data_IF_513482481723
#
_entry.id   IF_513482481723
#
_cell.length_a   1.000
_cell.length_b   1.000
_cell.length_c   1.000
_cell.angle_alpha   90.00
_cell.angle_beta   90.00
_cell.angle_gamma   90.00
#
_symmetry.space_group_name_H-M   'P 1'
#
loop_
_entity.id
_entity.type
_entity.pdbx_description
1 polymer ?
#
# COMPACT_ATOMS: atom_id res chain seq x y z
N UNK A 1 -1.83 -23.61 29.72
CA UNK A 1 -1.07 -24.09 28.73
C UNK A 1 -0.64 -22.72 27.45
N UNK A 2 -2.18 -21.58 28.16
CA UNK A 2 -1.78 -20.75 27.00
C UNK A 2 -0.75 -19.89 27.40
N UNK A 3 0.08 -19.61 28.52
CA UNK A 3 0.97 -18.95 28.83
C UNK A 3 2.05 -19.09 28.62
N UNK A 4 2.60 -20.81 28.82
CA UNK A 4 3.48 -21.29 28.15
C UNK A 4 4.06 -21.39 26.89
N UNK A 5 2.78 -21.29 25.52
CA UNK A 5 3.02 -21.41 24.53
C UNK A 5 2.91 -19.70 23.93
N UNK A 6 2.72 -18.35 24.98
CA UNK A 6 3.22 -17.18 24.73
C UNK A 6 4.82 -17.33 24.88
N UNK A 7 4.81 -17.79 25.86
CA UNK A 7 6.63 -17.67 26.21
C UNK A 7 7.40 -18.20 25.68
N UNK A 8 7.02 -19.65 24.76
CA UNK A 8 7.42 -19.95 23.53
C UNK A 8 7.87 -19.72 22.57
N UNK A 9 6.57 -18.72 22.37
CA UNK A 9 6.59 -18.15 20.60
C UNK A 9 7.12 -16.71 20.74
N UNK A 10 7.62 -16.12 21.51
CA UNK A 10 7.88 -15.41 22.41
C UNK A 10 9.61 -15.52 22.23
N UNK A 11 9.85 -16.39 22.74
CA UNK A 11 11.47 -17.09 22.99
C UNK A 11 12.08 -17.11 21.22
N UNK A 12 11.04 -17.99 20.50
CA UNK A 12 11.20 -18.31 18.96
C UNK A 12 11.36 -16.91 17.88
N UNK A 13 10.42 -15.85 18.89
CA UNK A 13 10.91 -14.35 17.83
C UNK A 13 12.02 -14.22 18.51
N UNK A 14 12.12 -13.95 19.58
CA UNK A 14 13.84 -13.51 19.88
C UNK A 14 14.64 -14.18 19.41
N UNK A 15 14.72 -15.35 18.86
CA UNK A 15 16.07 -16.16 18.17
C UNK A 15 16.26 -16.06 17.04
N UNK A 16 14.67 -16.74 16.55
CA UNK A 16 14.92 -16.15 14.97
C UNK A 16 15.18 -15.06 14.27
N UNK A 17 14.43 -13.97 14.45
CA UNK A 17 14.91 -12.59 14.13
C UNK A 17 15.64 -12.37 13.71
N UNK A 18 16.86 -12.42 15.20
CA UNK A 18 18.22 -12.08 14.85
C UNK A 18 19.07 -13.58 14.09
N UNK A 19 19.01 -14.87 14.08
CA UNK A 19 19.63 -15.52 12.96
C UNK A 19 19.30 -14.93 11.79
N UNK A 20 17.47 -14.52 11.24
CA UNK A 20 17.62 -14.37 9.78
C UNK A 20 18.19 -13.03 9.51
N UNK A 21 18.58 -11.75 10.37
CA UNK A 21 19.34 -10.85 9.96
C UNK A 21 20.80 -10.80 10.02
N UNK A 22 21.29 -11.70 10.85
CA UNK A 22 22.71 -12.30 10.90
C UNK A 22 22.87 -12.97 9.11
N UNK A 23 21.82 -13.74 9.22
CA UNK A 23 21.99 -14.22 7.48
C UNK A 23 22.26 -13.44 6.63
N UNK A 24 21.33 -12.68 6.80
CA UNK A 24 20.86 -11.41 5.40
C UNK A 24 22.30 -10.84 5.65
N UNK A 25 22.72 -10.44 6.47
CA UNK A 25 23.90 -9.78 6.58
C UNK A 25 25.15 -10.25 5.80
N UNK A 26 25.63 -11.68 6.18
CA UNK A 26 26.15 -12.77 5.84
C UNK A 26 26.11 -12.51 4.12
N UNK A 27 25.07 -12.75 3.77
CA UNK A 27 24.17 -13.15 2.39
C UNK A 27 24.87 -11.58 1.46
N UNK A 28 24.65 -10.23 2.07
CA UNK A 28 25.01 -9.15 1.73
C UNK A 28 26.79 -8.53 1.64
N UNK A 29 27.51 -9.59 2.63
CA UNK A 29 28.79 -9.56 2.40
C UNK A 29 29.47 -10.64 1.02
N UNK A 30 29.12 -11.77 1.40
CA UNK A 30 29.21 -12.66 0.21
C UNK A 30 28.85 -12.47 -1.36
N UNK A 31 27.66 -11.81 -1.28
CA UNK A 31 27.26 -11.83 -3.12
C UNK A 31 26.96 -10.24 -3.17
N UNK A 32 28.21 -9.41 -2.58
CA UNK A 32 28.56 -7.76 -2.75
C UNK A 32 28.10 -7.04 -4.05
N UNK A 33 28.58 -7.77 -5.08
CA UNK A 33 28.58 -7.52 -6.38
C UNK A 33 27.46 -7.43 -7.02
N UNK A 34 26.88 -8.77 -6.54
CA UNK A 34 25.32 -8.94 -7.57
C UNK A 34 24.11 -7.94 -6.32
N UNK A 35 24.26 -7.71 -4.90
CA UNK A 35 23.83 -6.82 -4.10
C UNK A 35 24.17 -5.45 -4.86
N UNK A 36 24.99 -4.79 -5.17
CA UNK A 36 25.42 -3.69 -5.27
C UNK A 36 24.70 -3.41 -7.01
N UNK A 37 24.79 -3.94 -7.83
CA UNK A 37 23.86 -4.14 -9.11
C UNK A 37 22.88 -3.86 -8.87
N UNK A 38 22.07 -5.20 -7.89
CA UNK A 38 20.44 -5.27 -7.49
C UNK A 38 20.36 -3.52 -6.99
N UNK A 39 20.92 -3.34 -6.04
CA UNK A 39 20.98 -1.90 -5.83
C UNK A 39 20.41 -0.89 -6.61
N UNK A 40 21.35 -0.54 -7.40
CA UNK A 40 21.43 0.54 -8.66
C UNK A 40 20.43 0.23 -9.35
N UNK A 41 19.81 -1.36 -9.84
CA UNK A 41 18.67 -1.19 -10.58
C UNK A 41 17.47 -0.94 -9.64
N UNK A 42 17.03 -1.61 -8.87
CA UNK A 42 16.04 -0.65 -7.73
C UNK A 42 16.17 0.60 -7.67
N UNK A 43 16.96 1.51 -7.56
CA UNK A 43 17.37 2.91 -7.46
C UNK A 43 16.94 3.51 -8.42
N UNK A 44 17.65 3.02 -10.03
CA UNK A 44 16.73 3.55 -11.42
C UNK A 44 15.91 3.44 -11.76
N UNK A 45 14.96 1.68 -11.47
CA UNK A 45 13.96 1.72 -11.17
C UNK A 45 12.69 2.82 -10.26
N UNK A 46 13.29 3.09 -9.45
CA UNK A 46 12.37 4.30 -8.34
C UNK A 46 12.71 5.44 -9.07
N UNK A 47 13.89 6.05 -9.52
CA UNK A 47 14.15 7.43 -10.39
C UNK A 47 13.23 7.46 -11.20
N UNK A 48 13.59 6.39 -12.05
CA UNK A 48 12.71 6.85 -13.37
C UNK A 48 10.90 6.39 -13.91
N UNK A 49 11.18 5.19 -12.59
CA UNK A 49 9.63 4.93 -13.03
C UNK A 49 8.51 5.38 -11.64
N UNK A 50 8.90 4.86 -10.63
CA UNK A 50 7.86 5.67 -9.49
C UNK A 50 7.79 6.87 -9.28
N UNK A 51 9.03 7.94 -9.18
CA UNK A 51 9.48 9.32 -8.85
C UNK A 51 8.35 9.83 -10.33
N UNK A 52 8.75 9.51 -11.08
CA UNK A 52 7.54 10.33 -12.52
C UNK A 52 6.24 9.81 -12.26
N UNK A 53 5.77 8.54 -11.67
CA UNK A 53 4.43 8.13 -11.57
C UNK A 53 3.45 8.43 -10.45
N UNK A 54 4.11 8.66 -9.58
CA UNK A 54 4.00 8.48 -8.11
C UNK A 54 3.40 10.05 -7.42
N UNK A 55 4.91 10.38 -8.09
CA UNK A 55 5.42 11.87 -7.05
C UNK A 55 4.54 13.07 -7.47
N UNK A 56 3.66 13.12 -8.95
CA UNK A 56 2.85 14.19 -8.84
C UNK A 56 1.55 14.07 -8.22
N UNK A 57 0.89 12.89 -8.13
CA UNK A 57 -0.55 12.41 -7.87
C UNK A 57 -0.23 12.68 -5.79
N UNK A 58 0.87 11.68 -5.34
CA UNK A 58 1.13 12.45 -3.81
C UNK A 58 1.27 13.87 -3.50
N UNK A 59 1.85 14.48 -4.52
CA UNK A 59 1.79 16.07 -4.41
C UNK A 59 0.73 16.89 -3.91
N UNK A 60 0.04 16.78 -5.56
CA UNK A 60 -1.27 17.01 -5.96
C UNK A 60 -2.19 16.88 -4.74
N UNK A 61 -2.36 15.42 -4.02
CA UNK A 61 -3.33 15.11 -3.25
C UNK A 61 -2.67 15.95 -1.66
N UNK A 62 -1.49 15.87 -1.29
CA UNK A 62 -1.24 16.82 -0.24
C UNK A 62 -1.72 18.63 -0.07
N UNK A 63 -1.78 18.91 -1.73
CA UNK A 63 -2.10 20.34 -2.10
C UNK A 63 -3.39 20.45 -1.83
N UNK A 64 -4.55 19.56 -2.23
CA UNK A 64 -5.66 19.24 -2.17
C UNK A 64 -6.32 18.92 -0.61
N UNK A 65 -5.57 17.90 -0.14
CA UNK A 65 -5.72 17.98 1.25
C UNK A 65 -5.74 18.88 2.46
N UNK A 66 -5.31 20.82 2.42
CA UNK A 66 -4.75 21.08 2.53
C UNK A 66 -6.06 21.97 2.12
N UNK A 67 -6.69 21.79 1.18
CA UNK A 67 -8.09 22.55 1.06
C UNK A 67 -9.36 22.19 1.49
N UNK A 68 -10.51 23.01 1.59
CA UNK A 68 -11.06 22.49 2.13
C UNK A 68 -12.49 21.63 1.50
N UNK A 69 -11.94 21.10 0.45
CA UNK A 69 -12.25 20.27 -0.47
C UNK A 69 -12.67 18.56 0.10
N UNK A 70 -11.94 18.24 1.22
CA UNK A 70 -12.17 17.44 2.18
C UNK A 70 -13.36 17.42 2.82
N UNK A 71 -13.18 18.78 3.53
CA UNK A 71 -14.59 18.76 4.43
C UNK A 71 -16.05 18.75 3.31
N UNK A 72 -15.76 19.60 2.22
CA UNK A 72 -17.07 19.44 1.15
C UNK A 72 -17.37 18.28 0.56
N UNK A 73 -16.49 17.33 0.66
CA UNK A 73 -16.69 15.91 -0.39
C UNK A 73 -17.12 15.26 0.95
N UNK A 74 -16.85 15.41 2.44
CA UNK A 74 -17.20 14.80 3.54
C UNK A 74 -18.59 15.02 3.69
N UNK A 75 -19.32 16.45 3.84
CA UNK A 75 -20.45 16.77 3.81
C UNK A 75 -21.29 15.67 3.29
N UNK A 76 -20.84 16.01 1.35
CA UNK A 76 -21.96 16.39 0.70
C UNK A 76 -22.20 14.60 0.16
N UNK A 77 -20.96 13.69 0.57
CA UNK A 77 -21.06 11.98 0.28
C UNK A 77 -20.99 11.68 1.83
N UNK A 78 -21.44 12.17 2.52
CA UNK A 78 -21.55 11.77 4.08
C UNK A 78 -22.81 10.29 3.94
N UNK A 79 -24.35 10.98 2.96
CA UNK A 79 -24.81 10.52 2.92
C UNK A 79 -25.10 8.89 2.29
N UNK A 80 -23.67 8.86 1.29
CA UNK A 80 -23.61 7.82 0.94
C UNK A 80 -22.59 6.88 1.60
N UNK A 81 -21.18 7.71 2.07
CA UNK A 81 -20.64 6.73 2.75
C UNK A 81 -21.00 6.27 4.43
N UNK A 82 -21.51 6.91 5.02
CA UNK A 82 -22.09 5.84 6.04
C UNK A 82 -23.05 4.83 5.99
N UNK A 83 -24.26 4.64 5.19
CA UNK A 83 -25.36 4.09 4.79
C UNK A 83 -24.53 2.88 4.58
N UNK A 84 -23.55 3.21 2.99
CA UNK A 84 -22.65 1.86 2.20
C UNK A 84 -21.45 1.26 2.78
N UNK A 85 -20.67 2.22 3.60
CA UNK A 85 -19.45 1.56 4.45
C UNK A 85 -19.34 1.60 5.72
N UNK A 86 -20.14 2.21 6.39
CA UNK A 86 -20.02 2.58 7.96
C UNK A 86 -19.11 3.36 7.83
N UNK A 87 -18.69 4.42 7.38
CA UNK A 87 -17.38 5.24 7.28
C UNK A 87 -17.45 6.77 7.25
N UNK A 88 -16.51 7.80 7.86
CA UNK A 88 -17.41 9.26 7.70
C UNK A 88 -17.15 9.36 6.67
N UNK A 89 -18.04 10.75 6.10
CA UNK A 89 -18.28 11.17 4.71
C UNK A 89 -16.33 11.52 3.85
N UNK A 90 -15.44 12.13 5.14
CA UNK A 90 -14.20 12.37 4.88
C UNK A 90 -13.68 11.17 3.89
N UNK A 91 -14.07 10.01 4.07
CA UNK A 91 -13.39 8.78 3.47
C UNK A 91 -13.61 8.99 2.01
N UNK A 92 -14.65 9.60 1.58
CA UNK A 92 -14.76 9.81 0.06
C UNK A 92 -13.75 10.14 -0.61
N UNK A 93 -12.90 11.38 -0.14
CA UNK A 93 -11.79 11.93 -0.25
C UNK A 93 -11.06 10.78 -0.48
N UNK A 94 -10.11 10.19 0.50
CA UNK A 94 -9.67 8.72 0.21
C UNK A 94 -9.84 7.49 -0.91
N UNK A 95 -10.95 7.54 -0.94
CA UNK A 95 -11.67 6.57 -1.98
C UNK A 95 -11.17 7.34 -3.50
N UNK A 96 -11.83 8.40 -3.55
CA UNK A 96 -12.24 9.31 -5.07
C UNK A 96 -10.54 9.52 -5.67
N UNK A 97 -9.17 10.19 -4.70
CA UNK A 97 -7.54 9.92 -4.53
C UNK A 97 -6.80 8.52 -4.71
N UNK A 98 -7.67 7.60 -3.82
CA UNK A 98 -6.61 6.14 -4.14
C UNK A 98 -7.21 5.56 -5.22
N UNK A 99 -8.72 5.59 -6.12
CA UNK A 99 -8.90 4.96 -7.67
C UNK A 99 -7.52 5.87 -8.60
N UNK A 100 -7.67 7.51 -8.34
CA UNK A 100 -7.10 8.06 -9.49
C UNK A 100 -5.74 8.18 -9.54
N UNK A 101 -5.05 7.91 -7.90
CA UNK A 101 -3.73 8.17 -7.88
C UNK A 101 -3.18 6.69 -8.19
N UNK A 102 -4.07 5.54 -7.23
CA UNK A 102 -3.17 4.36 -7.11
C UNK A 102 -2.67 4.41 -5.75
N UNK A 103 -2.78 2.76 -5.30
CA UNK A 103 -1.78 3.07 -4.09
C UNK A 103 -0.14 3.37 -4.23
N UNK A 104 0.27 4.22 -3.04
CA UNK A 104 -0.24 4.19 -1.97
C UNK A 104 -1.14 5.05 -0.96
N UNK A 105 -1.23 6.09 -2.30
CA UNK A 105 -1.68 6.95 -1.82
C UNK A 105 -3.26 7.01 -1.05
N UNK A 106 -4.22 6.19 -1.62
CA UNK A 106 -5.68 5.78 -0.46
C UNK A 106 -4.81 5.69 0.98
N UNK A 107 -4.66 4.93 1.25
CA UNK A 107 -3.97 4.28 2.45
C UNK A 107 -3.13 5.48 3.39
N UNK A 108 -2.36 6.38 2.79
CA UNK A 108 -1.49 7.61 2.97
C UNK A 108 -2.84 8.71 3.63
N UNK A 109 -4.11 8.49 3.33
CA UNK A 109 -5.08 9.44 3.05
C UNK A 109 -5.93 8.63 4.64
N UNK A 110 -6.00 7.82 4.42
CA UNK A 110 -6.90 7.03 5.65
C UNK A 110 -5.40 7.16 6.97
N UNK A 111 -4.68 6.75 6.64
CA UNK A 111 -3.76 7.50 8.01
C UNK A 111 -3.48 8.81 8.37
N UNK A 112 -3.64 9.71 7.84
CA UNK A 112 -3.76 10.97 8.34
C UNK A 112 -5.20 11.28 8.94
N UNK A 113 -6.04 10.62 8.31
CA UNK A 113 -7.32 10.91 8.88
C UNK A 113 -7.68 10.51 10.12
N UNK A 114 -6.98 9.01 10.65
CA UNK A 114 -6.90 8.23 11.95
C UNK A 114 -5.82 9.27 12.71
N UNK A 115 -4.23 9.58 12.14
CA UNK A 115 -3.94 10.69 12.99
C UNK A 115 -4.27 12.19 13.53
N UNK A 116 -5.40 12.66 12.55
CA UNK A 116 -5.86 13.72 12.87
C UNK A 116 -7.17 13.55 13.67
N UNK A 117 -7.72 12.14 14.28
CA UNK A 117 -8.69 12.57 14.69
C UNK A 117 -10.48 12.40 14.30
N UNK A 118 -9.79 12.18 12.16
CA UNK A 118 -11.10 12.42 11.84
C UNK A 118 -12.01 11.08 11.64
N UNK A 119 -11.13 9.95 11.65
CA UNK A 119 -11.97 8.36 11.81
C UNK A 119 -11.65 7.73 13.04
N UNK A 120 -12.14 6.94 13.76
CA UNK A 120 -11.75 5.82 14.65
C UNK A 120 -10.70 4.87 13.68
N UNK A 121 -10.20 3.65 14.88
CA UNK A 121 -9.41 2.85 14.07
C UNK A 121 -10.18 1.80 13.34
N UNK A 122 -10.98 1.46 13.93
CA UNK A 122 -12.00 0.25 12.95
C UNK A 122 -12.67 0.98 11.63
N UNK A 123 -12.93 2.62 11.62
CA UNK A 123 -13.37 2.92 10.37
C UNK A 123 -12.16 3.29 9.54
N UNK A 124 -10.82 3.64 10.00
CA UNK A 124 -9.74 3.44 8.96
C UNK A 124 -9.64 1.94 8.35
N UNK A 125 -9.32 1.06 9.56
CA UNK A 125 -9.53 -0.28 8.81
C UNK A 125 -10.41 -0.44 7.90
N UNK A 126 -11.25 -0.25 7.85
CA UNK A 126 -12.05 -0.14 6.89
C UNK A 126 -12.49 0.30 5.14
N UNK A 127 -11.91 1.45 6.03
CA UNK A 127 -11.64 2.29 4.41
C UNK A 127 -9.95 2.12 3.52
N UNK A 128 -9.26 1.25 4.31
CA UNK A 128 -8.19 0.64 4.13
C UNK A 128 -8.62 -0.29 2.92
N UNK A 129 -9.81 -0.98 3.53
CA UNK A 129 -10.11 -2.10 2.37
C UNK A 129 -10.70 -2.11 1.34
N UNK A 130 -10.91 -0.56 1.16
CA UNK A 130 -11.62 -0.37 -0.08
C UNK A 130 -10.95 1.13 -0.97
N UNK A 131 -10.20 1.44 -0.27
CA UNK A 131 -9.18 3.19 -0.65
C UNK A 131 -8.39 3.20 -1.24
N UNK A 132 -7.47 1.54 -1.04
CA UNK A 132 -6.06 1.41 -1.79
C UNK A 132 -5.48 0.32 -2.68
N UNK A 133 -6.28 1.15 -3.65
CA UNK A 133 -6.79 0.85 -5.18
C UNK A 133 -5.52 0.70 -5.87
N UNK A 134 -5.60 0.22 -6.98
CA UNK A 134 -4.84 0.14 -8.51
C UNK A 134 -5.24 1.31 -9.27
N UNK A 135 -4.52 2.35 -9.41
CA UNK A 135 -4.58 3.16 -10.20
C UNK A 135 -5.20 2.91 -11.83
N UNK A 136 -5.68 4.24 -12.68
CA UNK A 136 -6.38 3.84 -13.76
C UNK A 136 -5.02 3.59 -14.95
N UNK A 137 -3.96 4.24 -14.70
CA UNK A 137 -2.96 4.22 -15.44
C UNK A 137 -2.06 2.79 -15.41
N UNK A 138 -2.02 2.18 -14.44
CA UNK A 138 -1.56 0.64 -14.21
C UNK A 138 -2.37 0.03 -14.87
N UNK A 139 -3.78 -0.22 -14.73
CA UNK A 139 -4.69 -1.06 -15.03
C UNK A 139 -4.44 -0.96 -16.14
N UNK A 140 -5.35 0.02 -17.17
CA UNK A 140 -5.38 0.50 -18.34
C UNK A 140 -4.02 0.64 -18.99
N UNK A 141 -3.25 1.13 -18.75
CA UNK A 141 -1.89 1.63 -19.44
C UNK A 141 -1.22 0.63 -19.23
N UNK A 142 -0.20 -0.37 -18.04
CA UNK A 142 0.21 -1.01 -18.18
C UNK A 142 -0.15 -2.48 -18.48
N UNK A 143 -1.35 -2.87 -17.63
CA UNK A 143 -2.30 -4.12 -18.06
C UNK A 143 -2.73 -4.17 -19.45
N UNK A 144 -3.75 -3.39 -19.52
CA UNK A 144 -4.32 -3.54 -21.06
C UNK A 144 -3.96 -3.03 -21.67
N UNK A 145 -2.87 -2.15 -22.00
CA UNK A 145 -2.36 -2.10 -23.23
C UNK A 145 -0.93 -2.41 -23.45
N UNK A 146 -0.45 -2.72 -22.10
CA UNK A 146 1.32 -3.12 -22.30
C UNK A 146 0.80 -4.83 -22.09
N UNK A 147 0.31 -5.07 -21.57
CA UNK A 147 -0.25 -6.67 -21.42
C UNK A 147 -0.74 -7.94 -22.62
N UNK A 148 -1.96 -7.01 -22.39
CA UNK A 148 -3.12 -7.41 -23.39
C UNK A 148 -2.81 -6.95 -24.84
N UNK A 149 -2.39 -5.87 -24.85
CA UNK A 149 -2.30 -5.32 -26.32
C UNK A 149 -3.38 -4.54 -26.46
N UNK A 150 -4.46 -4.44 -25.81
CA UNK A 150 -5.90 -3.84 -26.16
C UNK A 150 -6.52 -3.50 -24.94
N UNK A 151 -6.81 -1.91 -25.00
CA UNK A 151 -7.45 -1.02 -24.11
C UNK A 151 -8.76 -0.88 -23.76
N UNK A 152 -10.08 -2.55 -24.54
CA UNK A 152 -11.18 -2.80 -24.14
C UNK A 152 -10.43 -3.62 -23.06
N UNK A 153 -10.24 -4.42 -22.84
CA UNK A 153 -9.61 -5.12 -21.76
C UNK A 153 -9.10 -4.40 -20.92
N UNK A 154 -8.53 -3.72 -21.27
CA UNK A 154 -8.11 -2.38 -19.69
C UNK A 154 -8.92 -1.48 -19.19
N UNK A 155 -9.96 -1.35 -19.62
CA UNK A 155 -11.34 -0.70 -19.09
C UNK A 155 -11.90 -1.53 -18.53
N UNK A 156 -12.62 -2.96 -19.38
CA UNK A 156 -12.91 -4.00 -18.41
C UNK A 156 -12.78 -4.15 -16.93
N UNK A 157 -11.35 -4.13 -17.15
CA UNK A 157 -10.24 -4.69 -16.08
C UNK A 157 -10.40 -3.54 -14.96
N UNK A 158 -10.79 -2.52 -15.34
CA UNK A 158 -10.56 -1.26 -14.48
C UNK A 158 -12.35 -1.14 -14.17
N UNK A 159 -12.90 -1.25 -14.54
CA UNK A 159 -14.75 -1.40 -13.91
C UNK A 159 -14.56 -2.37 -13.00
N UNK A 160 -14.14 -3.71 -14.18
CA UNK A 160 -14.47 -4.68 -12.86
C UNK A 160 -13.51 -4.31 -11.20
N UNK A 161 -12.52 -4.48 -11.14
CA UNK A 161 -12.12 -3.58 -10.43
C UNK A 161 -12.70 -2.17 -9.45
N UNK A 162 -13.03 -1.78 -9.73
CA UNK A 162 -13.85 -0.57 -9.56
C UNK A 162 -14.87 -1.14 -8.69
N UNK A 163 -16.18 -2.07 -9.43
CA UNK A 163 -16.85 -2.59 -8.46
C UNK A 163 -16.14 -3.99 -7.46
N UNK A 164 -15.66 -4.28 -7.70
CA UNK A 164 -14.56 -5.75 -6.39
C UNK A 164 -14.33 -4.28 -5.36
N UNK A 165 -13.93 -3.34 -5.66
CA UNK A 165 -14.15 -2.40 -4.25
C UNK A 165 -15.01 -1.79 -3.33
N UNK A 166 -15.91 -1.59 -4.14
CA UNK A 166 -17.41 -1.27 -3.96
C UNK A 166 -18.13 -2.31 -3.15
N UNK A 167 -17.98 -3.80 -3.35
CA UNK A 167 -18.04 -4.97 -3.20
C UNK A 167 -17.53 -5.10 -1.78
N UNK A 168 -16.08 -5.02 -1.42
CA UNK A 168 -15.40 -5.26 -0.31
C UNK A 168 -15.80 -4.26 0.40
N UNK A 169 -15.64 -2.99 0.18
CA UNK A 169 -16.37 -1.93 1.09
C UNK A 169 -17.06 -2.17 2.04
N UNK A 170 -18.55 -2.51 1.03
CA UNK A 170 -20.33 -3.13 1.18
C UNK A 170 -20.06 -4.05 2.46
N UNK A 171 -18.89 -5.53 1.96
CA UNK A 171 -18.71 -6.67 2.73
C UNK A 171 -18.20 -6.10 4.49
N UNK A 172 -17.38 -5.31 4.68
CA UNK A 172 -16.69 -4.83 5.34
C UNK A 172 -17.20 -4.04 6.30
N UNK A 173 -18.56 -3.70 5.94
CA UNK A 173 -19.40 -2.78 6.88
C UNK A 173 -19.71 -3.50 7.80
N UNK A 174 -19.96 -5.34 7.78
CA UNK A 174 -21.03 -6.01 8.04
C UNK A 174 -19.68 -6.94 9.25
N UNK A 175 -18.93 -6.90 8.83
CA UNK A 175 -17.74 -7.31 10.04
C UNK A 175 -17.22 -6.40 10.99
N UNK A 176 -17.80 -5.14 10.94
CA UNK A 176 -18.03 -3.97 11.52
C UNK A 176 -18.31 -4.79 13.31
N UNK A 177 -17.92 -4.75 14.37
CA UNK A 177 -18.43 -4.42 15.77
C UNK A 177 -18.84 -2.77 15.91
N UNK A 178 -20.12 -2.65 16.07
CA UNK A 178 -20.37 -1.67 16.34
C UNK A 178 -20.20 -0.97 18.02
N UNK A 179 -18.84 -0.40 17.55
CA UNK A 179 -18.19 0.72 18.44
C UNK A 179 -18.46 1.83 18.21
N UNK A 180 -19.77 2.07 18.56
CA UNK A 180 -20.26 3.67 19.10
C UNK A 180 -19.57 4.19 20.05
N UNK A 181 -17.79 4.51 19.99
CA UNK A 181 -17.44 5.32 20.10
C UNK A 181 -17.61 6.44 19.65
N UNK A 182 -18.70 7.68 19.89
CA UNK A 182 -19.38 8.70 19.42
C UNK A 182 -17.85 9.61 19.93
N UNK A 183 -17.07 9.44 18.83
CA UNK A 183 -15.71 10.53 18.37
C UNK A 183 -16.24 12.06 18.37
N UNK A 184 -16.09 13.10 18.87
CA UNK A 184 -16.89 14.34 18.37
C UNK A 184 -15.97 14.22 17.12
N UNK A 185 -17.11 14.72 16.06
CA UNK A 185 -16.62 15.16 14.58
C UNK A 185 -15.71 15.74 14.76
N UNK A 186 -14.31 15.50 14.85
CA UNK A 186 -13.70 16.91 14.87
C UNK A 186 -13.70 17.45 13.42
N UNK A 187 -13.98 17.93 12.98
CA UNK A 187 -13.91 19.00 11.77
C UNK A 187 -13.13 18.87 11.41
N UNK A 188 -12.73 18.31 10.00
CA UNK A 188 -11.31 18.58 9.40
C UNK A 188 -11.01 19.77 9.75
N UNK A 189 -9.63 19.99 10.09
CA UNK A 189 -8.73 21.08 10.12
C UNK A 189 -8.11 20.62 9.48
N UNK A 190 -7.41 21.64 7.98
CA UNK A 190 -6.32 21.33 7.29
C UNK A 190 -5.33 21.49 8.17
N UNK A 191 -4.61 20.64 8.73
CA UNK A 191 -3.15 20.43 9.69
C UNK A 191 -2.49 20.79 8.48
N UNK A 192 -1.26 21.13 9.11
CA UNK A 192 -0.09 20.94 8.00
C UNK A 192 0.23 19.51 8.15
N UNK A 193 -0.40 18.70 7.58
CA UNK A 193 0.01 17.26 8.01
C UNK A 193 1.33 16.88 8.37
N UNK A 194 1.93 16.66 8.64
CA UNK A 194 3.46 15.93 9.13
C UNK A 194 3.78 14.93 8.00
N UNK A 195 2.93 14.16 7.53
CA UNK A 195 3.43 13.56 6.19
C UNK A 195 3.75 13.85 4.72
N UNK A 196 4.61 14.86 4.48
CA UNK A 196 5.35 15.46 3.59
C UNK A 196 5.18 14.06 2.57
N UNK A 197 4.90 14.46 1.30
CA UNK A 197 5.07 13.77 -0.17
C UNK A 197 6.48 12.94 -0.45
N UNK A 198 7.38 14.12 0.04
CA UNK A 198 8.72 13.74 -0.06
C UNK A 198 9.20 12.78 0.67
N UNK A 199 8.47 12.55 1.69
CA UNK A 199 8.82 11.41 3.26
C UNK A 199 8.50 10.22 2.41
N UNK A 200 7.03 10.32 1.50
CA UNK A 200 6.28 9.38 1.52
C UNK A 200 7.05 8.77 0.03
N UNK A 201 7.89 9.40 -0.82
CA UNK A 201 8.14 9.05 -1.92
C UNK A 201 9.86 8.54 -1.76
N UNK A 202 10.25 9.44 -0.56
CA UNK A 202 12.01 8.38 -0.21
C UNK A 202 11.49 7.03 0.43
N UNK A 203 10.36 6.85 1.02
CA UNK A 203 10.33 5.50 1.89
C UNK A 203 9.99 4.61 1.12
N UNK A 204 9.41 4.79 -0.21
CA UNK A 204 8.82 3.53 -1.48
C UNK A 204 10.02 3.38 -1.79
N UNK A 205 11.11 4.55 -1.99
CA UNK A 205 12.28 4.33 -2.50
C UNK A 205 13.06 3.06 -1.90
N UNK A 206 13.14 3.38 -0.55
CA UNK A 206 14.23 3.09 0.24
C UNK A 206 13.59 0.99 -0.03
N UNK A 207 12.14 0.98 0.28
CA UNK A 207 11.56 -0.47 -0.14
C UNK A 207 12.09 -1.18 -1.30
N UNK A 208 11.98 0.07 -2.67
CA UNK A 208 12.18 -0.74 -3.93
C UNK A 208 13.58 -1.08 -3.97
N UNK A 209 14.28 -0.15 -3.51
CA UNK A 209 16.52 -0.84 -3.12
C UNK A 209 16.40 -1.80 -2.11
N UNK A 210 15.79 -2.14 -1.09
CA UNK A 210 15.64 -3.58 -0.10
C UNK A 210 14.99 -4.45 -0.84
N UNK A 211 13.92 -4.51 -1.54
CA UNK A 211 13.08 -5.69 -2.08
C UNK A 211 13.97 -5.91 -3.19
N UNK A 212 14.95 -4.94 -3.79
CA UNK A 212 15.44 -5.29 -5.40
C UNK A 212 16.68 -6.41 -4.75
N UNK A 213 17.17 -6.06 -3.82
CA UNK A 213 18.19 -6.73 -3.33
C UNK A 213 18.41 -8.11 -2.33
N UNK A 214 17.08 -7.85 -1.94
CA UNK A 214 16.73 -9.43 -1.19
C UNK A 214 16.38 -10.29 -2.64
N UNK A 215 15.78 -9.51 -3.87
CA UNK A 215 15.55 -11.07 -4.97
C UNK A 215 16.57 -11.15 -4.68
N UNK A 216 17.65 -10.38 -5.78
CA UNK A 216 19.13 -10.64 -5.72
C UNK A 216 19.36 -11.81 -4.96
N UNK A 217 19.86 -12.07 -3.88
CA UNK A 217 20.04 -12.61 -2.87
C UNK A 217 18.83 -13.80 -3.26
N UNK A 218 17.93 -14.03 -3.74
CA UNK A 218 16.92 -15.42 -3.58
C UNK A 218 17.06 -15.56 -4.53
N UNK A 219 17.55 -15.40 -5.67
CA UNK A 219 17.74 -15.77 -7.06
C UNK A 219 18.67 -17.01 -7.37
N UNK A 220 20.12 -17.04 -6.77
CA UNK A 220 21.06 -17.71 -7.12
C UNK A 220 20.85 -19.13 -6.40
N UNK A 221 19.83 -18.87 -5.03
CA UNK A 221 19.60 -19.97 -4.26
C UNK A 221 17.86 -20.79 -5.19
N UNK A 222 17.47 -20.27 -5.74
CA UNK A 222 16.22 -21.05 -6.90
C UNK A 222 16.81 -21.39 -7.66
N UNK A 223 18.06 -21.06 -8.33
CA UNK A 223 18.81 -21.42 -9.66
C UNK A 223 19.53 -22.91 -8.90
N UNK A 224 20.62 -22.90 -8.32
CA UNK A 224 20.83 -24.32 -7.58
C UNK A 224 20.00 -25.76 -7.20
N UNK A 225 18.64 -25.13 -6.70
CA UNK A 225 17.94 -26.22 -6.24
C UNK A 225 17.10 -26.11 -7.66
N UNK A 226 16.71 -25.56 -8.65
CA UNK A 226 16.21 -25.90 -9.37
C UNK A 226 16.74 -26.09 -11.07
N UNK A 227 18.11 -26.27 -11.25
CA UNK A 227 18.74 -26.99 -12.06
C UNK A 227 19.94 -28.26 -11.96
N UNK A 228 19.77 -28.38 -10.56
CA UNK A 228 20.23 -29.78 -10.36
C UNK A 228 19.53 -31.08 -10.59
N UNK A 229 18.28 -31.15 -11.09
CA UNK A 229 17.75 -32.57 -11.53
C UNK A 229 18.05 -32.24 -13.24
N UNK A 230 18.29 -31.39 -13.95
CA UNK A 230 18.51 -31.20 -15.49
C UNK A 230 19.87 -31.66 -16.22
N UNK A 231 20.92 -31.60 -15.40
CA UNK A 231 22.29 -32.12 -15.86
C UNK A 231 22.38 -33.51 -15.55
N UNK A 232 21.27 -34.62 -15.37
CA UNK A 232 21.74 -36.00 -15.32
C UNK A 232 20.65 -36.55 -16.39
N UNK A 233 20.57 -36.03 -17.18
CA UNK A 233 19.75 -36.33 -19.05
C UNK A 233 20.40 -36.32 -20.05
N UNK A 234 21.68 -36.44 -19.98
CA UNK A 234 22.78 -36.87 -21.10
C UNK A 234 23.22 -38.48 -21.39
#
# INVERSE_FOLDING_TARGET
>A
KSKKFNIILISLKNTIIPIILCSFMIFLILFSTSNIIAAKNGLELWATTVVPSLFPFLFATELLGKTKIVQYLGKTLNKIMRPLFNVPGEGSFAFIMGLISGYPVGAKIVTDFRNNGICTKDEGNRMLAFTNNSGPLFIIGTVGIGLFANKSIGLLLFVTHFMACITVGVIFKFFSKNDLQNLPHSSYKPSVSSSNSISTILMIGSYVVIFSVVISILNPVSYTHLTLPTILRV
#
